data_IF_462197171725
#
_entry.id   IF_462197171725
#
_cell.length_a   1.000
_cell.length_b   1.000
_cell.length_c   1.000
_cell.angle_alpha   90.00
_cell.angle_beta   90.00
_cell.angle_gamma   90.00
#
_symmetry.space_group_name_H-M   'P 1'
#
loop_
_entity.id
_entity.type
_entity.pdbx_description
1 polymer ?
#
# COMPACT_ATOMS: atom_id res chain seq x y z
N UNK A 1 25.32 0.78 -6.90
CA UNK A 1 24.74 -0.62 -7.11
C UNK A 1 22.94 -0.22 -7.67
N UNK A 2 22.47 -0.64 -8.84
CA UNK A 2 21.25 -0.65 -8.94
C UNK A 2 20.47 -1.57 -7.48
N UNK A 3 18.86 -1.12 -7.43
CA UNK A 3 18.24 -2.50 -6.57
C UNK A 3 17.86 -3.15 -7.17
N UNK A 4 17.88 -4.40 -6.66
CA UNK A 4 17.29 -5.69 -7.28
C UNK A 4 15.79 -5.72 -7.68
N UNK A 5 15.57 -6.08 -8.95
CA UNK A 5 14.28 -5.79 -9.57
C UNK A 5 13.56 -7.42 -9.53
N UNK A 6 12.48 -7.28 -9.30
CA UNK A 6 11.58 -8.39 -9.00
C UNK A 6 10.50 -8.35 -9.53
N UNK A 7 10.42 -9.43 -10.71
CA UNK A 7 9.72 -9.41 -11.70
C UNK A 7 8.44 -10.95 -11.34
N UNK A 8 7.05 -10.31 -11.02
CA UNK A 8 5.73 -11.26 -10.95
C UNK A 8 4.73 -11.59 -11.40
N UNK A 9 4.39 -12.43 -11.92
CA UNK A 9 2.86 -12.70 -12.22
C UNK A 9 2.20 -12.88 -11.42
N UNK A 10 0.41 -12.09 -11.46
CA UNK A 10 -0.32 -11.69 -10.60
C UNK A 10 -1.39 -11.80 -11.26
N UNK A 11 -2.31 -12.64 -11.45
CA UNK A 11 -4.00 -12.63 -11.21
C UNK A 11 -5.04 -12.02 -11.33
N UNK A 12 -3.92 -11.43 -9.95
CA UNK A 12 -4.86 -10.06 -9.65
C UNK A 12 -3.81 -8.94 -9.11
N UNK A 13 -3.55 -8.31 -10.29
CA UNK A 13 -2.54 -6.67 -10.68
C UNK A 13 -3.00 -5.68 -9.79
N UNK A 14 -4.46 -5.62 -9.48
CA UNK A 14 -5.15 -5.33 -8.59
C UNK A 14 -4.46 -4.65 -7.62
N UNK A 15 -4.87 -5.88 -6.82
CA UNK A 15 -3.88 -6.09 -5.14
C UNK A 15 -3.07 -5.61 -4.78
N UNK A 16 -2.05 -5.02 -6.07
CA UNK A 16 -0.78 -4.04 -5.64
C UNK A 16 -0.48 -3.26 -6.44
N UNK A 17 -1.50 -2.54 -7.59
CA UNK A 17 -1.24 -1.19 -8.10
C UNK A 17 -2.57 -1.10 -7.43
N UNK A 18 -2.99 -0.95 -7.07
CA UNK A 18 -4.26 -0.08 -6.42
C UNK A 18 -4.19 0.81 -5.16
N UNK A 19 -5.25 0.78 -3.75
CA UNK A 19 -4.83 1.56 -2.91
C UNK A 19 -5.14 0.86 -1.65
N UNK A 20 -5.84 -0.68 -2.11
CA UNK A 20 -5.81 -1.61 -0.83
C UNK A 20 -4.38 -2.10 -0.16
N UNK A 21 -5.40 -2.98 0.22
CA UNK A 21 -4.16 -3.40 1.64
C UNK A 21 -2.50 -3.89 1.17
N UNK A 22 -3.12 -4.82 0.40
CA UNK A 22 -1.43 -5.24 -0.31
C UNK A 22 -0.67 -4.38 -0.81
N UNK A 23 -1.58 -3.30 -1.60
CA UNK A 23 -0.74 -2.18 -2.52
C UNK A 23 0.12 -1.34 -1.14
N UNK A 24 -0.96 -0.94 -0.24
CA UNK A 24 -0.29 0.15 0.16
C UNK A 24 0.55 -0.86 1.44
N UNK A 25 0.91 -1.64 1.58
CA UNK A 25 1.86 -2.73 2.88
C UNK A 25 3.16 -2.95 1.87
N UNK A 26 3.01 -2.88 0.68
CA UNK A 26 4.34 -2.89 -0.02
C UNK A 26 5.10 -1.56 -0.41
N UNK A 27 4.34 -0.87 -0.88
CA UNK A 27 4.46 0.28 -1.41
C UNK A 27 6.29 1.60 -0.75
N UNK A 28 6.28 1.50 1.05
CA UNK A 28 7.02 2.04 0.94
C UNK A 28 8.31 0.68 0.90
N UNK A 29 8.38 0.20 0.48
CA UNK A 29 9.66 -0.42 0.02
C UNK A 29 9.60 -0.69 -1.87
N UNK A 30 8.75 -0.69 -2.38
CA UNK A 30 8.79 -0.86 -3.62
C UNK A 30 8.28 0.28 -4.68
N UNK A 31 8.33 -0.01 -5.92
CA UNK A 31 8.26 0.91 -6.38
C UNK A 31 7.19 -0.43 -7.45
N UNK A 32 6.07 -0.31 -7.84
CA UNK A 32 5.04 -1.04 -8.61
C UNK A 32 4.29 -0.58 -9.88
N UNK A 33 4.36 -1.60 -11.11
CA UNK A 33 4.27 -1.26 -12.28
C UNK A 33 3.85 -2.35 -12.82
N UNK A 34 2.63 -2.22 -13.89
CA UNK A 34 2.35 -3.38 -14.84
C UNK A 34 3.54 -3.42 -15.81
N UNK A 35 4.21 -4.05 -15.98
CA UNK A 35 5.71 -4.85 -17.37
C UNK A 35 4.85 -5.18 -18.93
N UNK A 36 3.39 -5.72 -18.10
CA UNK A 36 3.01 -6.23 -19.02
C UNK A 36 1.63 -7.14 -18.59
N UNK A 37 0.40 -7.04 -19.83
CA UNK A 37 -0.77 -7.29 -19.65
C UNK A 37 -0.98 -8.71 -20.37
N UNK A 38 -1.12 -10.15 -19.89
CA UNK A 38 -1.67 -11.16 -20.39
C UNK A 38 -3.09 -11.59 -20.58
N UNK A 39 -3.46 -11.61 -21.62
CA UNK A 39 -5.42 -12.09 -21.53
C UNK A 39 -5.41 -13.29 -21.31
N UNK A 40 -6.29 -13.44 -20.35
CA UNK A 40 -6.90 -14.62 -19.96
C UNK A 40 -6.93 -15.80 -20.53
N UNK A 41 -7.40 -15.51 -21.81
CA UNK A 41 -7.25 -16.23 -23.13
C UNK A 41 -6.19 -17.45 -23.41
N UNK A 42 -5.01 -16.53 -22.80
CA UNK A 42 -3.67 -16.99 -23.01
C UNK A 42 -3.49 -18.63 -22.01
N UNK A 43 -4.60 -18.73 -20.82
CA UNK A 43 -4.25 -19.73 -20.56
C UNK A 43 -5.34 -20.77 -20.39
N UNK A 44 -4.85 -21.79 -20.08
CA UNK A 44 -5.65 -22.96 -20.15
C UNK A 44 -5.93 -24.09 -19.08
N UNK A 45 -6.76 -24.04 -18.18
CA UNK A 45 -7.93 -23.80 -18.23
C UNK A 45 -8.10 -21.94 -17.93
N UNK A 46 -8.84 -21.18 -18.60
CA UNK A 46 -9.06 -19.88 -18.81
C UNK A 46 -8.70 -19.56 -17.01
N UNK A 47 -8.60 -18.35 -16.75
CA UNK A 47 -8.55 -18.02 -15.20
C UNK A 47 -10.40 -16.59 -15.41
N UNK A 48 -10.80 -16.18 -13.71
CA UNK A 48 -12.02 -15.32 -14.24
C UNK A 48 -11.26 -14.06 -14.78
N UNK A 49 -10.23 -14.02 -14.27
CA UNK A 49 -9.50 -12.15 -14.91
C UNK A 49 -8.25 -12.41 -15.52
N UNK A 50 -7.55 -10.96 -16.36
CA UNK A 50 -6.52 -11.33 -16.89
C UNK A 50 -5.25 -11.67 -16.27
N UNK A 51 -3.97 -11.74 -16.31
CA UNK A 51 -3.00 -12.17 -15.54
C UNK A 51 -2.19 -10.59 -15.71
N UNK A 52 -1.36 -10.26 -14.90
CA UNK A 52 -0.08 -9.23 -15.17
C UNK A 52 0.74 -9.47 -14.82
N UNK A 53 2.23 -9.10 -15.53
CA UNK A 53 3.27 -9.09 -14.83
C UNK A 53 3.74 -7.96 -14.06
N UNK A 54 4.25 -7.94 -13.09
CA UNK A 54 4.19 -6.81 -12.25
C UNK A 54 5.61 -7.27 -12.06
N UNK A 55 6.14 -5.83 -12.09
CA UNK A 55 7.99 -5.28 -11.96
C UNK A 55 7.71 -4.67 -10.62
N UNK A 56 8.45 -4.89 -9.50
CA UNK A 56 8.60 -4.57 -8.34
C UNK A 56 10.12 -4.01 -7.96
N UNK A 57 10.22 -2.68 -7.96
CA UNK A 57 11.74 -2.47 -8.11
C UNK A 57 11.66 -1.88 -6.57
N UNK A 58 13.21 -2.53 -5.82
CA UNK A 58 12.75 -2.03 -4.60
C UNK A 58 13.41 -0.41 -4.78
N UNK A 59 13.02 0.27 -3.85
CA UNK A 59 13.44 1.69 -3.20
C UNK A 59 14.94 1.46 -2.91
N UNK A 60 15.05 2.79 -3.86
CA UNK A 60 17.08 2.58 -3.09
C UNK A 60 17.07 3.72 -1.22
N UNK A 61 16.01 4.61 -0.91
CA UNK A 61 15.36 4.96 -0.24
C UNK A 61 13.81 5.00 -0.18
N UNK A 62 13.90 3.94 0.85
CA UNK A 62 11.91 3.17 1.79
C UNK A 62 11.47 4.33 2.23
N UNK A 63 10.37 4.58 2.17
CA UNK A 63 9.82 5.57 2.82
C UNK A 63 9.45 5.40 4.09
N UNK A 64 9.74 4.07 4.56
CA UNK A 64 9.86 3.16 6.11
C UNK A 64 11.14 2.46 5.78
N UNK A 65 11.93 2.76 7.66
CA UNK A 65 13.39 1.81 7.69
C UNK A 65 12.42 0.22 7.58
N UNK A 66 13.01 -0.42 6.98
CA UNK A 66 13.13 -1.73 6.36
C UNK A 66 12.93 -2.57 7.62
N UNK A 67 13.09 -2.69 9.01
CA UNK A 67 12.44 -3.21 10.33
C UNK A 67 11.40 -2.25 10.61
N UNK A 68 10.46 -1.95 9.96
CA UNK A 68 9.59 -1.35 10.40
C UNK A 68 8.20 -2.29 9.35
N UNK A 69 8.12 -2.93 8.71
CA UNK A 69 7.60 -3.91 7.94
C UNK A 69 6.86 -4.45 8.55
N UNK A 70 6.97 -5.30 9.87
CA UNK A 70 6.13 -5.46 10.44
C UNK A 70 5.01 -4.98 11.27
N UNK A 71 5.27 -4.04 11.74
CA UNK A 71 4.60 -3.09 12.30
C UNK A 71 3.72 -2.55 11.74
N UNK A 72 4.17 -1.38 10.50
CA UNK A 72 3.36 -1.11 9.27
C UNK A 72 2.57 -1.96 8.43
N UNK A 73 2.47 -3.30 8.22
CA UNK A 73 1.76 -4.03 8.32
C UNK A 73 0.37 -4.71 9.16
N UNK A 74 0.65 -4.78 10.59
CA UNK A 74 0.10 -4.66 11.12
C UNK A 74 -1.01 -3.18 11.70
N UNK A 75 -0.70 -2.44 11.49
CA UNK A 75 -1.41 -1.18 11.52
C UNK A 75 -1.98 -0.87 10.32
N UNK A 76 -1.70 -1.50 9.22
CA UNK A 76 -2.73 -1.72 8.39
C UNK A 76 -3.84 -2.42 8.30
N UNK A 77 -3.16 -3.67 8.61
CA UNK A 77 -4.15 -5.19 8.67
C UNK A 77 -5.27 -5.04 9.71
N UNK A 78 -5.21 -3.82 10.97
CA UNK A 78 -6.05 -3.63 11.93
C UNK A 78 -7.02 -2.54 11.22
N UNK A 79 -5.81 -0.98 10.83
CA UNK A 79 -7.29 -0.30 10.23
C UNK A 79 -7.59 -0.45 9.10
N UNK A 80 -7.49 -1.32 8.19
CA UNK A 80 -8.39 -1.93 7.03
C UNK A 80 -9.63 -2.75 7.92
N UNK A 81 -9.33 -3.31 8.39
CA UNK A 81 -10.48 -3.92 9.18
C UNK A 81 -11.54 -3.40 10.11
N UNK A 82 -11.12 -2.72 11.10
CA UNK A 82 -11.65 -1.78 12.11
C UNK A 82 -11.75 -0.72 11.63
N UNK A 83 -11.04 0.33 10.53
CA UNK A 83 -11.14 1.69 10.42
C UNK A 83 -9.92 2.60 10.87
N UNK A 84 -9.36 3.76 10.69
CA UNK A 84 -8.78 4.09 11.11
C UNK A 84 -8.75 4.74 12.34
N UNK A 85 -9.85 5.38 12.82
CA UNK A 85 -10.35 5.60 14.24
C UNK A 85 -10.42 4.53 15.35
N UNK A 86 -9.78 3.18 15.14
CA UNK A 86 -9.79 2.22 16.23
C UNK A 86 -8.36 2.27 16.49
N UNK A 87 -7.21 3.09 15.67
CA UNK A 87 -6.40 3.23 16.62
C UNK A 87 -5.93 4.97 16.73
N UNK A 88 -6.83 5.85 16.01
CA UNK A 88 -6.51 7.25 16.14
C UNK A 88 -7.58 7.93 16.25
N UNK A 89 -7.70 8.54 17.24
CA UNK A 89 -8.74 9.58 17.09
C UNK A 89 -9.14 10.34 16.01
N UNK A 90 -10.56 10.34 15.63
CA UNK A 90 -10.39 11.64 14.24
C UNK A 90 -9.53 12.80 14.42
N UNK A 91 -9.69 13.52 15.50
CA UNK A 91 -8.75 14.82 15.61
C UNK A 91 -7.32 14.49 14.99
N UNK A 92 -6.57 13.51 15.95
CA UNK A 92 -5.55 12.93 15.14
C UNK A 92 -5.70 12.53 13.80
N UNK A 93 -6.43 12.10 13.10
CA UNK A 93 -5.94 12.14 11.90
C UNK A 93 -6.32 12.95 11.02
N UNK A 94 -7.40 14.04 11.45
CA UNK A 94 -7.47 15.03 10.81
C UNK A 94 -6.38 16.63 10.95
N UNK A 95 -5.97 15.86 11.83
CA UNK A 95 -4.54 17.19 12.15
C UNK A 95 -3.46 16.45 11.53
N UNK A 96 -2.95 15.34 11.55
CA UNK A 96 -2.25 14.08 10.77
C UNK A 96 -2.10 14.84 9.31
N UNK A 97 -3.24 14.85 8.96
CA UNK A 97 -3.16 15.12 7.30
C UNK A 97 -3.08 15.97 6.87
N UNK A 98 -4.15 17.66 7.84
CA UNK A 98 -3.40 19.03 7.70
C UNK A 98 -2.07 19.28 7.66
N UNK A 99 -1.36 18.58 8.88
CA UNK A 99 0.22 18.65 8.86
C UNK A 99 0.88 18.61 7.82
N UNK A 100 0.39 17.35 7.14
CA UNK A 100 1.45 16.86 6.07
C UNK A 100 1.17 17.57 4.35
N UNK A 101 0.28 18.66 4.59
CA UNK A 101 -0.65 19.05 3.20
C UNK A 101 -1.58 18.22 2.50
N UNK A 102 -1.57 17.16 3.40
CA UNK A 102 -2.97 15.92 2.39
C UNK A 102 -4.44 16.37 2.97
N UNK A 103 -4.94 15.86 1.88
CA UNK A 103 -6.30 16.32 2.21
C UNK A 103 -7.03 15.35 2.94
N UNK A 104 -8.18 15.01 3.17
CA UNK A 104 -9.32 14.42 4.06
C UNK A 104 -9.49 13.06 3.53
N UNK A 105 -9.46 11.97 3.78
CA UNK A 105 -10.03 10.84 3.45
C UNK A 105 -11.43 11.12 2.32
N UNK A 106 -11.24 9.91 1.12
CA UNK A 106 -12.32 10.29 0.22
C UNK A 106 -13.90 10.19 1.23
N UNK A 107 -15.15 10.50 0.39
CA UNK A 107 -16.71 9.73 0.88
C UNK A 107 -16.81 9.13 1.35
N UNK A 108 -16.48 8.05 0.72
CA UNK A 108 -16.52 6.55 0.73
C UNK A 108 -15.29 5.67 2.14
N UNK A 109 -14.50 6.57 2.76
CA UNK A 109 -13.28 6.06 3.49
C UNK A 109 -12.54 6.14 3.03
N UNK A 110 -12.52 5.41 1.71
CA UNK A 110 -10.73 5.02 1.31
C UNK A 110 -9.77 6.62 1.59
N UNK A 111 -8.75 5.97 1.68
CA UNK A 111 -7.39 6.88 1.81
C UNK A 111 -6.28 6.14 1.09
N UNK A 112 -5.20 6.96 0.55
CA UNK A 112 -4.59 6.82 -0.30
C UNK A 112 -3.39 6.65 0.04
N UNK A 113 -2.49 5.66 -0.82
CA UNK A 113 -0.78 5.43 0.36
C UNK A 113 -0.30 6.14 1.29
N UNK A 114 -0.10 7.55 0.84
CA UNK A 114 0.39 8.72 1.18
C UNK A 114 -0.16 8.89 2.26
N UNK A 115 -1.92 9.18 2.46
CA UNK A 115 -2.27 9.15 3.32
C UNK A 115 -2.24 8.33 4.96
N UNK A 116 -2.04 6.60 4.18
CA UNK A 116 -1.87 6.05 5.27
C UNK A 116 -0.87 5.80 6.07
N UNK A 117 0.53 6.14 5.39
CA UNK A 117 2.19 6.41 5.58
C UNK A 117 2.02 7.40 6.75
N UNK A 118 1.26 8.59 6.10
CA UNK A 118 1.24 9.75 7.26
C UNK A 118 0.48 9.05 8.32
N UNK A 119 -0.51 8.22 8.57
CA UNK A 119 -1.28 8.04 9.94
C UNK A 119 -0.52 6.74 10.56
N UNK A 120 0.56 6.05 9.60
CA UNK A 120 1.32 5.40 10.72
C UNK A 120 2.65 5.96 11.53
N UNK A 121 2.92 6.63 10.47
CA UNK A 121 3.97 7.95 11.44
C UNK A 121 3.46 7.93 12.92
N UNK A 122 2.56 9.27 12.47
CA UNK A 122 1.59 9.72 13.35
C UNK A 122 1.49 8.82 14.76
N UNK A 123 0.92 7.44 14.20
CA UNK A 123 0.40 6.78 15.18
C UNK A 123 1.31 5.89 16.30
N UNK A 124 2.53 5.93 15.36
CA UNK A 124 4.10 5.39 16.15
C UNK A 124 4.51 6.60 16.60
N UNK A 125 4.47 7.48 16.39
CA UNK A 125 5.10 8.45 17.34
C UNK A 125 4.83 8.70 18.87
N UNK A 126 3.06 8.93 18.19
CA UNK A 126 2.47 9.02 19.50
C UNK A 126 1.66 7.95 20.76
N UNK A 127 2.36 6.42 20.26
CA UNK A 127 1.67 5.26 20.62
C UNK A 127 2.99 3.87 21.10
N UNK A 128 4.18 4.90 20.09
CA UNK A 128 5.51 3.74 20.25
C UNK A 128 6.50 4.16 20.87
#
# INVERSE_FOLDING_TARGET
TMPPREITMSLAAKRFTGEGLAACAIRPYFDVRIAARIPRTQFHPAPGVDAALLALVRKSSPDLPWGRQGEYRAFLEHAFRDGPQSLLTKRQISMALRLEGLGPAHRDGNMEYVQWLCLFRCWREFYC
#
